data_IF_067282276719
#
_entry.id   IF_067282276719
#
_cell.length_a   1.000
_cell.length_b   1.000
_cell.length_c   1.000
_cell.angle_alpha   90.00
_cell.angle_beta   90.00
_cell.angle_gamma   90.00
#
_symmetry.space_group_name_H-M   'P 1'
#
loop_
_entity.id
_entity.type
_entity.pdbx_description
1 polymer ?
#
# COMPACT_ATOMS: atom_id res chain seq x y z
N UNK A 1 -5.96 16.11 8.60
CA UNK A 1 -5.49 14.47 7.90
C UNK A 1 -4.43 14.84 7.00
N UNK A 2 -4.86 15.16 6.17
CA UNK A 2 -3.33 15.36 4.74
C UNK A 2 -2.55 16.05 5.37
N UNK A 3 -2.02 16.67 6.10
CA UNK A 3 -1.13 17.17 7.01
C UNK A 3 -0.39 16.78 7.65
N UNK A 4 -0.80 15.61 8.40
CA UNK A 4 -0.34 14.66 9.12
C UNK A 4 0.77 13.78 8.09
N UNK A 5 -0.08 13.04 6.82
CA UNK A 5 0.16 12.11 5.82
C UNK A 5 1.41 13.16 4.86
N UNK A 6 1.57 14.22 4.57
CA UNK A 6 2.61 14.93 4.28
C UNK A 6 3.40 14.97 5.19
N UNK A 7 3.36 14.95 6.30
CA UNK A 7 4.75 14.94 7.32
C UNK A 7 4.98 13.93 7.57
N UNK A 8 4.32 12.86 7.57
CA UNK A 8 4.97 11.76 7.95
C UNK A 8 5.69 11.10 7.00
N UNK A 9 4.91 10.83 5.22
CA UNK A 9 5.95 10.58 4.12
C UNK A 9 7.36 11.89 4.19
N UNK A 10 6.98 12.65 4.52
CA UNK A 10 8.45 13.50 4.44
C UNK A 10 9.37 13.14 5.32
N UNK A 11 9.04 12.72 6.49
CA UNK A 11 9.91 11.97 8.02
C UNK A 11 10.42 10.44 7.44
N UNK A 12 9.35 9.91 7.25
CA UNK A 12 9.72 8.52 6.56
C UNK A 12 10.96 8.65 5.40
N UNK A 13 10.49 9.31 4.49
CA UNK A 13 11.09 9.13 3.49
C UNK A 13 12.69 9.70 3.83
N UNK A 14 12.83 10.99 4.79
CA UNK A 14 14.14 11.74 4.86
C UNK A 14 14.65 10.17 5.76
N UNK A 15 14.43 9.80 6.70
CA UNK A 15 14.88 8.06 7.95
C UNK A 15 15.08 7.42 6.50
N UNK A 16 14.65 7.00 5.50
CA UNK A 16 14.72 5.95 4.62
C UNK A 16 16.37 6.57 4.12
N UNK A 17 16.24 7.86 3.21
CA UNK A 17 17.60 7.89 2.57
C UNK A 17 18.56 7.88 3.85
N UNK A 18 18.76 8.88 5.23
CA UNK A 18 19.38 8.62 6.08
C UNK A 18 19.96 6.74 6.52
N UNK A 19 19.25 6.38 6.34
CA UNK A 19 19.41 4.61 7.07
C UNK A 19 20.04 3.77 5.54
N UNK A 20 19.91 4.33 4.40
CA UNK A 20 19.92 3.61 3.29
C UNK A 20 21.63 4.14 3.17
N UNK A 21 22.28 6.11 2.99
CA UNK A 21 23.48 6.04 3.52
C UNK A 21 24.54 5.53 4.47
N UNK A 22 23.77 5.22 5.65
CA UNK A 22 24.63 4.75 6.83
C UNK A 22 24.55 3.24 6.24
N UNK A 23 23.38 2.54 6.21
CA UNK A 23 23.99 1.23 5.65
C UNK A 23 24.85 0.73 4.23
N UNK A 24 24.88 1.47 3.13
CA UNK A 24 26.10 1.71 2.41
C UNK A 24 27.04 1.72 2.60
N UNK A 25 27.54 2.51 4.04
CA UNK A 25 28.77 3.02 4.81
C UNK A 25 29.67 4.26 3.53
N UNK A 26 28.27 4.98 2.95
CA UNK A 26 29.15 5.98 2.23
C UNK A 26 29.22 5.57 0.98
N UNK A 27 28.92 4.41 0.29
CA UNK A 27 29.25 4.13 -1.12
C UNK A 27 27.86 4.77 -1.88
N UNK A 28 28.16 5.22 -2.82
CA UNK A 28 26.86 6.03 -3.51
C UNK A 28 26.01 4.79 -4.52
N UNK A 29 26.88 4.01 -4.35
CA UNK A 29 26.43 2.71 -5.65
C UNK A 29 25.31 1.92 -4.55
N UNK A 30 25.98 1.36 -3.89
CA UNK A 30 25.50 0.34 -2.22
C UNK A 30 24.00 1.50 -2.26
N UNK A 31 24.05 2.82 -1.69
CA UNK A 31 23.01 3.84 -1.19
C UNK A 31 21.87 3.56 -1.97
N UNK A 32 22.10 3.80 -3.67
CA UNK A 32 21.14 3.93 -4.76
C UNK A 32 20.71 2.30 -5.03
N UNK A 33 21.34 1.45 -4.73
CA UNK A 33 20.56 -0.55 -4.48
C UNK A 33 19.75 -0.17 -3.35
N UNK A 34 20.20 0.10 -2.29
CA UNK A 34 19.55 -0.02 -1.00
C UNK A 34 18.00 0.92 -1.02
N UNK A 35 18.28 2.05 -1.45
CA UNK A 35 17.15 2.77 -1.46
C UNK A 35 15.97 2.05 -2.55
N UNK A 36 16.51 1.92 -4.01
CA UNK A 36 15.41 1.10 -4.94
C UNK A 36 14.84 -0.23 -4.44
N UNK A 37 15.56 -1.09 -3.72
CA UNK A 37 14.78 -2.47 -3.13
C UNK A 37 13.47 -2.21 -1.94
N UNK A 38 14.20 -0.93 -0.96
CA UNK A 38 13.73 -0.26 0.01
C UNK A 38 12.11 0.45 -1.16
N UNK A 39 12.04 1.15 -2.02
CA UNK A 39 11.19 2.00 -2.44
C UNK A 39 10.21 0.63 -3.10
N UNK A 40 11.07 0.20 -4.08
CA UNK A 40 9.63 -1.42 -4.65
C UNK A 40 9.08 -2.13 -3.65
N UNK A 41 9.99 -2.53 -2.30
CA UNK A 41 8.98 -3.54 -1.13
C UNK A 41 8.01 -2.55 -0.51
N UNK A 42 7.92 -1.26 -0.74
CA UNK A 42 7.11 -0.45 -0.15
C UNK A 42 5.97 -0.45 -1.07
N UNK A 43 6.45 -0.27 -2.06
CA UNK A 43 5.47 -0.19 -3.65
C UNK A 43 4.57 -1.41 -4.06
N UNK A 44 5.22 -2.48 -3.51
CA UNK A 44 4.77 -3.74 -3.72
C UNK A 44 3.62 -4.28 -2.18
N UNK A 45 4.10 -3.90 -1.50
CA UNK A 45 3.42 -3.71 -0.21
C UNK A 45 2.03 -2.69 -0.08
N UNK A 46 1.96 -1.80 -0.69
CA UNK A 46 0.95 -0.95 -0.76
C UNK A 46 -0.01 -1.03 -2.74
N UNK A 47 0.96 -1.60 -3.10
CA UNK A 47 -0.26 -2.21 -3.99
C UNK A 47 -0.87 -3.52 -3.71
N UNK A 48 0.14 -4.36 -3.12
CA UNK A 48 -0.92 -5.66 -2.42
C UNK A 48 -1.94 -4.85 -1.82
N UNK A 49 -1.63 -4.56 -0.95
CA UNK A 49 -3.08 -3.96 0.27
C UNK A 49 -4.18 -3.50 -0.51
N UNK A 50 -3.78 -2.50 -1.94
CA UNK A 50 -4.62 -1.91 -2.68
C UNK A 50 -6.20 -3.19 -3.62
N UNK A 51 -5.17 -4.47 -3.74
CA UNK A 51 -5.44 -5.04 -4.70
C UNK A 51 -6.43 -5.79 -3.81
N UNK A 52 -5.96 -6.17 -2.81
CA UNK A 52 -6.73 -7.31 -1.55
C UNK A 52 -7.89 -5.96 -1.12
N UNK A 53 -7.36 -4.95 -0.89
CA UNK A 53 -8.55 -4.09 0.15
C UNK A 53 -9.75 -3.23 -0.43
N UNK A 54 -9.50 -3.23 -2.34
CA UNK A 54 -10.46 -2.41 -3.44
C UNK A 54 -11.45 -3.56 -3.66
N UNK A 55 -11.30 -4.93 -2.96
CA UNK A 55 -11.73 -5.85 -3.57
C UNK A 55 -11.38 -6.24 -5.07
N UNK A 56 -10.44 -5.95 -5.66
CA UNK A 56 -10.33 -6.49 -7.24
C UNK A 56 -10.62 -7.95 -7.33
N UNK A 57 -10.52 -8.67 -6.23
CA UNK A 57 -11.00 -10.04 -6.56
C UNK A 57 -12.21 -10.09 -6.34
N UNK A 58 -12.89 -9.36 -5.70
CA UNK A 58 -14.55 -9.83 -5.67
C UNK A 58 -15.57 -9.20 -6.75
N UNK A 59 -14.32 -7.72 -7.32
CA UNK A 59 -14.89 -7.42 -8.66
C UNK A 59 -14.64 -8.37 -10.25
N UNK A 60 -13.41 -8.56 -9.69
CA UNK A 60 -13.01 -10.18 -10.77
C UNK A 60 -13.85 -11.34 -10.93
N UNK A 61 -14.33 -11.75 -9.20
CA UNK A 61 -15.33 -12.65 -9.29
C UNK A 61 -16.63 -12.67 -9.75
N UNK A 62 -17.26 -11.35 -9.75
CA UNK A 62 -18.20 -11.34 -9.89
C UNK A 62 -18.34 -10.87 -11.63
N UNK A 63 -17.60 -10.67 -12.20
CA UNK A 63 -17.31 -10.10 -13.87
C UNK A 63 -16.92 -11.75 -14.11
N UNK A 64 -16.24 -12.70 -13.90
CA UNK A 64 -16.34 -14.10 -14.41
C UNK A 64 -17.38 -14.93 -13.94
N UNK A 65 -18.67 -14.41 -13.04
CA UNK A 65 -19.38 -15.37 -12.82
C UNK A 65 -20.61 -15.12 -13.65
N UNK A 66 -20.95 -13.65 -14.22
CA UNK A 66 -21.64 -12.86 -15.06
C UNK A 66 -21.13 -13.24 -16.59
N UNK A 67 -19.65 -14.00 -16.64
CA UNK A 67 -19.42 -14.11 -17.98
C UNK A 67 -19.46 -16.02 -17.91
N UNK A 68 -20.08 -16.43 -17.39
CA UNK A 68 -20.49 -18.10 -16.91
C UNK A 68 -22.23 -17.94 -17.22
N UNK A 69 -22.80 -18.05 -18.33
CA UNK A 69 -24.26 -18.64 -18.57
C UNK A 69 -24.95 -19.43 -17.68
N UNK A 70 -24.58 -19.78 -16.27
CA UNK A 70 -24.72 -20.74 -15.39
C UNK A 70 -27.05 -20.58 -15.07
N UNK A 71 -27.69 -21.26 -15.69
CA UNK A 71 -29.08 -21.55 -15.01
C UNK A 71 -29.37 -21.34 -13.45
N UNK A 72 -28.40 -21.22 -12.49
CA UNK A 72 -29.35 -20.96 -11.06
C UNK A 72 -29.55 -20.08 -10.50
N UNK A 73 -30.10 -19.39 -10.73
CA UNK A 73 -30.49 -18.01 -10.04
C UNK A 73 -31.72 -18.27 -9.39
N UNK A 74 -31.32 -18.64 -8.28
CA UNK A 74 -32.24 -18.90 -6.44
C UNK A 74 -31.57 -18.79 -5.51
N UNK A 75 -32.04 -17.92 -5.11
CA UNK A 75 -31.85 -17.57 -3.47
C UNK A 75 -30.49 -16.84 -3.16
N UNK A 76 -29.88 -15.73 -3.31
CA UNK A 76 -29.13 -14.96 -2.00
C UNK A 76 -30.37 -13.92 -1.52
N UNK A 77 -31.13 -14.43 -0.46
CA UNK A 77 -31.41 -13.72 0.59
C UNK A 77 -30.43 -12.65 1.30
N UNK A 78 -30.28 -11.58 1.00
CA UNK A 78 -29.88 -10.74 1.54
C UNK A 78 -30.60 -10.68 3.53
N UNK A 79 -29.71 -11.82 4.17
CA UNK A 79 -29.85 -11.43 5.90
C UNK A 79 -28.79 -10.46 5.82
N UNK A 80 -28.27 -8.91 6.20
CA UNK A 80 -27.34 -8.42 6.72
C UNK A 80 -27.84 -8.84 8.28
N UNK A 81 -26.77 -9.18 8.81
CA UNK A 81 -27.14 -9.52 10.52
C UNK A 81 -27.05 -7.83 10.81
N UNK A 82 -27.67 -6.96 10.73
CA UNK A 82 -27.52 -6.14 11.86
C UNK A 82 -27.58 -6.33 13.11
N UNK A 83 -26.21 -6.43 13.39
CA UNK A 83 -25.63 -6.99 15.20
C UNK A 83 -24.57 -5.95 15.06
N UNK A 84 -25.25 -4.63 15.46
CA UNK A 84 -24.43 -3.26 16.13
C UNK A 84 -23.87 -3.39 17.53
N UNK A 85 -22.65 -4.93 17.49
CA UNK A 85 -21.61 -4.91 18.61
C UNK A 85 -20.62 -3.67 18.31
N UNK A 86 -19.59 -3.61 19.62
CA UNK A 86 -18.78 -2.27 19.26
C UNK A 86 -17.42 -3.28 18.58
N UNK A 87 -17.30 -4.40 17.86
CA UNK A 87 -16.44 -4.84 17.03
C UNK A 87 -16.19 -4.18 15.40
N UNK A 88 -17.01 -3.59 15.20
CA UNK A 88 -17.42 -2.97 14.11
C UNK A 88 -16.83 -1.99 13.77
N UNK A 89 -16.68 -0.74 15.05
CA UNK A 89 -15.91 0.12 15.20
C UNK A 89 -14.17 0.36 15.37
N UNK A 90 -14.29 -1.03 15.72
CA UNK A 90 -12.61 -1.22 15.75
C UNK A 90 -12.02 -1.86 14.64
N UNK A 91 -12.66 -2.09 13.50
CA UNK A 91 -12.78 -3.13 12.53
C UNK A 91 -12.56 -2.20 11.18
N UNK A 92 -13.10 -0.53 11.63
CA UNK A 92 -13.51 0.26 11.08
C UNK A 92 -12.07 1.09 11.13
N UNK A 93 -11.78 1.38 12.28
CA UNK A 93 -10.30 1.87 12.97
C UNK A 93 -9.37 1.36 12.15
N UNK A 94 -8.79 0.12 12.29
CA UNK A 94 -8.00 -0.66 12.12
C UNK A 94 -8.15 -0.19 10.60
N UNK A 95 -9.26 -0.68 9.71
CA UNK A 95 -9.30 -0.63 8.12
C UNK A 95 -8.82 0.82 8.40
N UNK A 96 -9.01 1.87 8.62
CA UNK A 96 -8.40 3.31 8.60
C UNK A 96 -7.07 3.36 8.69
N UNK A 97 -6.54 2.70 9.42
CA UNK A 97 -5.22 2.98 9.86
C UNK A 97 -3.74 2.62 8.85
N UNK A 98 -5.02 1.03 8.17
CA UNK A 98 -4.19 0.03 7.43
C UNK A 98 -4.15 0.70 5.98
N UNK A 99 -5.62 1.81 6.03
CA UNK A 99 -5.35 2.58 4.07
C UNK A 99 -4.40 3.86 4.66
N UNK A 100 -4.38 4.41 5.46
CA UNK A 100 -3.46 5.13 5.82
C UNK A 100 -2.18 4.81 5.75
N UNK A 101 -1.41 3.66 6.34
CA UNK A 101 0.02 3.07 6.24
C UNK A 101 0.04 3.15 4.65
N UNK A 102 -1.01 2.24 4.15
CA UNK A 102 -0.44 2.08 2.56
C UNK A 102 -0.02 3.18 1.80
N UNK A 103 -1.09 4.57 2.04
CA UNK A 103 -0.90 5.43 1.75
C UNK A 103 0.30 6.06 1.59
N UNK A 104 0.75 6.28 3.05
CA UNK A 104 2.11 6.60 3.39
C UNK A 104 3.05 5.75 2.68
N UNK A 105 3.01 4.61 2.75
CA UNK A 105 4.04 3.80 1.98
C UNK A 105 4.50 3.78 0.97
N UNK A 106 2.67 3.81 -0.38
CA UNK A 106 3.23 4.09 -1.51
C UNK A 106 3.95 5.56 -1.99
N UNK A 107 4.20 6.27 -1.55
CA UNK A 107 4.52 7.47 -1.22
C UNK A 107 5.72 7.54 -0.65
N UNK A 108 6.26 7.11 0.14
CA UNK A 108 7.37 7.22 0.07
C UNK A 108 8.09 5.98 -0.43
N UNK A 109 7.69 4.68 -0.87
CA UNK A 109 8.29 4.22 -1.61
C UNK A 109 8.52 4.76 -3.06
N UNK A 110 7.65 5.43 -3.65
CA UNK A 110 7.71 6.47 -5.08
C UNK A 110 8.94 7.19 -4.77
N UNK A 111 8.62 7.93 -3.75
CA UNK A 111 10.08 9.17 -3.67
C UNK A 111 11.32 8.40 -3.42
N UNK A 112 11.48 6.99 -2.87
CA UNK A 112 12.80 6.63 -2.79
C UNK A 112 13.04 5.92 -4.13
N UNK A 113 12.11 4.86 -4.26
CA UNK A 113 12.19 4.83 -6.15
C UNK A 113 12.81 5.98 -6.85
N UNK A 114 12.23 7.07 -6.83
CA UNK A 114 12.39 8.25 -8.07
C UNK A 114 13.98 8.80 -7.82
N UNK A 115 14.11 8.71 -6.36
CA UNK A 115 15.34 9.42 -5.89
C UNK A 115 16.50 8.12 -6.13
N UNK A 116 16.77 7.08 -6.12
CA UNK A 116 17.46 6.34 -6.75
C UNK A 116 17.89 6.56 -7.82
N UNK A 117 16.88 6.47 -9.12
CA UNK A 117 17.19 6.86 -10.77
C UNK A 117 17.71 8.46 -10.57
N UNK A 118 17.04 9.32 -9.87
CA UNK A 118 17.92 10.60 -9.73
C UNK A 118 19.41 10.78 -9.37
N UNK A 119 19.73 10.10 -8.29
CA UNK A 119 21.20 9.47 -8.16
C UNK A 119 22.25 8.99 -8.64
N UNK A 120 22.11 8.39 -10.01
CA UNK A 120 22.59 7.54 -11.21
C UNK A 120 23.63 8.61 -11.70
N UNK A 121 22.83 9.28 -12.47
CA UNK A 121 23.34 10.52 -13.05
C UNK A 121 24.88 11.11 -12.17
N UNK A 122 25.10 11.14 -11.10
CA UNK A 122 25.98 11.20 -9.77
C UNK A 122 27.23 10.38 -9.76
N UNK A 123 27.29 9.02 -10.48
CA UNK A 123 28.00 8.09 -10.32
C UNK A 123 29.16 8.39 -11.36
#
# INVERSE_FOLDING_TARGET
>A
MIRSRILWTTVLATVSVIVSYAAARGDLTGMINILFMTGLVLLMLAGGYYVWSGGFFNLVTKGFKMLKPDRFRKDYGFEEPLDGSGGEAEAEKRARIHRWAATVGFWVGLIDTALSFLLIPLI
#
